data_IF_116529998348
#
_entry.id   IF_116529998348
#
_cell.length_a   1.000
_cell.length_b   1.000
_cell.length_c   1.000
_cell.angle_alpha   90.00
_cell.angle_beta   90.00
_cell.angle_gamma   90.00
#
_symmetry.space_group_name_H-M   'P 1'
#
loop_
_entity.id
_entity.type
_entity.pdbx_description
1 polymer ?
#
# COMPACT_ATOMS: atom_id res chain seq x y z
N UNK A 1 -9.29 -69.16 -50.96
CA UNK A 1 -8.52 -68.48 -49.55
C UNK A 1 -7.77 -66.98 -49.91
N UNK A 2 -8.53 -66.17 -49.41
CA UNK A 2 -7.88 -65.07 -49.66
C UNK A 2 -7.99 -63.84 -48.38
N UNK A 3 -6.80 -63.90 -47.87
CA UNK A 3 -7.02 -62.69 -46.80
C UNK A 3 -6.81 -61.53 -47.42
N UNK A 4 -8.01 -60.40 -46.65
CA UNK A 4 -7.76 -59.19 -46.95
C UNK A 4 -7.47 -58.54 -45.57
N UNK A 5 -6.27 -58.13 -45.45
CA UNK A 5 -6.03 -57.22 -44.58
C UNK A 5 -6.36 -55.51 -44.34
N UNK A 6 -7.06 -55.44 -43.41
CA UNK A 6 -7.67 -53.76 -43.48
C UNK A 6 -6.36 -53.59 -42.90
N UNK A 7 -5.96 -52.21 -43.01
CA UNK A 7 -4.91 -51.58 -42.52
C UNK A 7 -5.71 -50.40 -41.54
N UNK A 8 -5.98 -50.33 -40.50
CA UNK A 8 -6.33 -48.94 -39.83
C UNK A 8 -5.51 -47.91 -39.33
N UNK A 9 -5.70 -46.45 -40.05
CA UNK A 9 -4.89 -45.72 -39.83
C UNK A 9 -5.89 -44.64 -38.33
N UNK A 10 -4.85 -44.71 -37.68
CA UNK A 10 -4.58 -44.03 -36.35
C UNK A 10 -4.15 -42.35 -36.80
N UNK A 11 -5.35 -41.50 -36.82
CA UNK A 11 -5.10 -40.71 -36.85
C UNK A 11 -5.05 -39.91 -35.37
N UNK A 12 -3.65 -39.46 -34.95
CA UNK A 12 -3.09 -38.78 -33.85
C UNK A 12 -3.51 -36.86 -34.21
N UNK A 13 -4.78 -36.83 -33.37
CA UNK A 13 -4.87 -35.35 -33.37
C UNK A 13 -4.27 -35.08 -31.85
N UNK A 14 -3.07 -33.95 -32.37
CA UNK A 14 -2.19 -33.30 -31.59
C UNK A 14 -3.36 -31.73 -31.12
N UNK A 15 -3.64 -32.13 -29.77
CA UNK A 15 -4.31 -31.34 -28.35
C UNK A 15 -2.81 -30.32 -28.64
N UNK A 16 -2.72 -28.91 -29.84
CA UNK A 16 -1.89 -27.83 -28.84
C UNK A 16 -2.64 -26.99 -27.29
N UNK A 17 -2.07 -27.53 -26.53
CA UNK A 17 -2.67 -26.59 -25.15
C UNK A 17 -1.85 -25.17 -25.11
N UNK A 18 -2.58 -24.62 -25.70
CA UNK A 18 -1.99 -23.15 -25.33
C UNK A 18 -1.73 -23.04 -23.76
N UNK A 19 -1.28 -23.45 -23.00
CA UNK A 19 -0.46 -22.25 -21.99
C UNK A 19 -0.51 -21.06 -22.07
N UNK A 20 -2.13 -20.58 -21.63
CA UNK A 20 -1.73 -19.14 -21.30
C UNK A 20 -1.33 -18.90 -19.97
N UNK A 21 -0.12 -18.39 -20.07
CA UNK A 21 0.88 -17.89 -19.05
C UNK A 21 0.12 -16.96 -18.73
N UNK A 22 -0.86 -16.93 -17.90
CA UNK A 22 -1.13 -15.22 -16.66
C UNK A 22 -0.24 -14.64 -16.73
N UNK A 23 0.65 -13.65 -17.29
CA UNK A 23 1.29 -13.06 -16.51
C UNK A 23 0.52 -12.19 -15.39
N UNK A 24 1.17 -12.31 -14.17
CA UNK A 24 0.40 -11.76 -12.96
C UNK A 24 1.24 -10.91 -12.69
N UNK A 25 0.50 -9.60 -12.69
CA UNK A 25 0.56 -8.43 -12.51
C UNK A 25 1.67 -8.28 -11.45
N UNK A 26 3.24 -8.32 -11.43
CA UNK A 26 3.87 -7.89 -10.32
C UNK A 26 3.53 -6.75 -9.94
N UNK A 27 2.93 -6.56 -8.94
CA UNK A 27 2.33 -5.44 -8.00
C UNK A 27 4.38 -4.74 -7.68
N UNK A 28 3.91 -3.34 -7.42
CA UNK A 28 5.34 -2.41 -7.57
C UNK A 28 4.63 -1.25 -7.15
N UNK A 29 5.31 -0.55 -6.03
CA UNK A 29 5.21 0.54 -6.08
C UNK A 29 5.15 1.43 -7.48
N UNK A 30 4.23 2.14 -8.09
CA UNK A 30 3.72 2.82 -8.52
C UNK A 30 4.65 4.31 -8.55
N UNK A 31 6.24 4.65 -9.18
CA UNK A 31 6.99 5.28 -9.12
C UNK A 31 5.96 6.30 -10.49
N UNK A 32 5.68 5.70 -11.91
CA UNK A 32 5.28 6.43 -12.61
C UNK A 32 3.74 5.97 -12.70
N UNK A 33 2.69 6.78 -13.06
CA UNK A 33 1.54 6.49 -13.11
C UNK A 33 0.92 6.94 -14.61
N UNK A 34 0.25 6.02 -15.27
CA UNK A 34 -0.73 6.43 -16.80
C UNK A 34 -1.65 7.12 -16.19
N UNK A 35 -2.71 8.10 -17.12
CA UNK A 35 -3.61 8.62 -16.88
C UNK A 35 -4.97 7.67 -16.57
N UNK A 36 -4.22 6.90 -17.38
CA UNK A 36 -5.81 4.81 -17.69
C UNK A 36 -4.89 4.32 -15.91
N UNK A 37 -4.10 4.37 -15.36
CA UNK A 37 -3.80 4.19 -14.43
C UNK A 37 -4.21 4.80 -12.90
N UNK A 38 -4.15 5.93 -13.43
CA UNK A 38 -5.04 6.96 -12.25
C UNK A 38 -6.05 6.65 -12.18
N UNK A 39 -6.73 6.54 -13.19
CA UNK A 39 -8.54 6.60 -13.29
C UNK A 39 -8.77 5.64 -12.79
N UNK A 40 -8.15 4.23 -12.82
CA UNK A 40 -8.43 2.98 -12.32
C UNK A 40 -8.24 2.87 -10.82
N UNK A 41 -7.26 3.77 -10.50
CA UNK A 41 -6.91 3.84 -8.95
C UNK A 41 -7.95 4.48 -8.06
N UNK A 42 -8.60 5.89 -9.18
CA UNK A 42 -9.61 6.56 -8.66
C UNK A 42 -11.06 5.49 -8.15
N UNK A 43 -11.59 4.92 -9.66
CA UNK A 43 -12.33 3.69 -9.29
C UNK A 43 -12.27 3.00 -8.01
N UNK A 44 -11.39 2.40 -8.10
CA UNK A 44 -10.76 1.39 -7.16
C UNK A 44 -10.92 1.80 -5.66
N UNK A 45 -11.06 3.29 -5.32
CA UNK A 45 -11.43 3.82 -3.63
C UNK A 45 -12.81 4.23 -3.85
N UNK A 46 -13.20 4.37 -5.23
CA UNK A 46 -14.68 5.11 -5.26
C UNK A 46 -15.87 3.99 -4.94
N UNK A 47 -15.58 3.05 -5.80
CA UNK A 47 -16.65 2.02 -6.24
C UNK A 47 -16.83 1.87 -4.61
N UNK A 48 -15.76 0.59 -3.90
CA UNK A 48 -16.48 0.48 -2.82
C UNK A 48 -17.36 1.37 -1.65
N UNK A 49 -16.84 2.35 -2.03
CA UNK A 49 -17.47 3.40 -0.71
C UNK A 49 -18.73 4.20 -1.66
N UNK A 50 -18.74 3.68 -2.63
CA UNK A 50 -20.19 3.92 -3.35
C UNK A 50 -21.32 2.78 -2.70
N UNK A 51 -21.30 1.80 -2.52
CA UNK A 51 -21.33 0.63 -2.04
C UNK A 51 -21.72 0.99 -0.47
N UNK A 52 -20.96 1.74 0.12
CA UNK A 52 -20.90 1.08 1.36
C UNK A 52 -22.62 2.38 2.23
N UNK A 53 -23.11 2.10 2.62
CA UNK A 53 -24.38 2.80 2.77
C UNK A 53 -24.63 2.70 4.76
N UNK A 54 -23.98 1.61 5.47
CA UNK A 54 -23.79 1.79 6.77
C UNK A 54 -22.28 2.34 6.89
N UNK A 55 -22.68 3.18 8.30
CA UNK A 55 -21.25 3.48 9.02
C UNK A 55 -19.94 2.50 9.11
N UNK A 56 -20.39 1.25 9.47
CA UNK A 56 -19.75 -0.10 10.07
C UNK A 56 -19.28 -0.33 8.36
N UNK A 57 -19.98 -0.53 7.27
CA UNK A 57 -19.13 -0.42 5.79
C UNK A 57 -18.16 0.34 5.67
N UNK A 58 -18.72 1.65 5.59
CA UNK A 58 -17.50 2.86 5.61
C UNK A 58 -16.44 2.60 6.40
N UNK A 59 -16.59 2.17 7.58
CA UNK A 59 -15.06 1.71 8.52
C UNK A 59 -14.23 0.23 7.51
N UNK A 60 -14.98 -0.13 7.26
CA UNK A 60 -14.33 -1.68 7.22
C UNK A 60 -13.67 -0.80 5.28
N UNK A 61 -14.80 -0.40 4.39
CA UNK A 61 -13.48 -0.03 3.39
C UNK A 61 -12.55 0.85 4.01
N UNK A 62 -12.09 1.68 5.08
CA UNK A 62 -11.39 2.04 5.14
C UNK A 62 -10.36 1.74 5.61
N UNK A 63 -10.56 0.52 7.12
CA UNK A 63 -9.36 -0.01 7.20
C UNK A 63 -8.92 -0.95 6.23
N UNK A 64 -10.05 -1.76 4.88
CA UNK A 64 -9.03 -2.46 4.37
C UNK A 64 -7.88 -1.58 3.06
N UNK A 65 -7.71 -0.43 3.08
CA UNK A 65 -7.36 0.80 2.20
C UNK A 65 -6.27 0.85 2.95
N UNK A 66 -6.44 1.08 4.14
CA UNK A 66 -5.04 1.14 4.95
C UNK A 66 -4.20 -0.29 5.68
N UNK A 67 -5.14 -1.56 5.34
CA UNK A 67 -4.45 -2.70 5.54
C UNK A 67 -3.40 -2.73 3.94
N UNK A 68 -4.18 -2.49 3.00
CA UNK A 68 -3.59 -2.43 1.44
C UNK A 68 -2.22 -1.46 0.78
N UNK A 69 -2.23 -0.77 2.43
CA UNK A 69 -0.90 0.00 1.77
C UNK A 69 -0.01 -0.06 3.05
N UNK A 70 -0.28 -0.92 4.45
CA UNK A 70 0.66 -1.13 5.39
C UNK A 70 2.01 -2.42 5.30
N UNK A 71 2.44 -1.97 5.54
CA UNK A 71 3.83 -2.47 5.78
C UNK A 71 4.18 -3.05 7.46
N UNK A 72 5.03 -4.19 7.96
CA UNK A 72 5.41 -4.46 9.06
C UNK A 72 3.93 -5.35 9.67
N UNK A 73 4.39 -4.89 11.01
CA UNK A 73 3.05 -5.48 11.43
C UNK A 73 1.78 -5.54 11.16
N UNK A 74 1.53 -6.57 11.50
CA UNK A 74 -0.26 -6.59 11.14
C UNK A 74 -1.12 -6.29 12.25
N UNK A 75 -2.04 -5.12 12.19
CA UNK A 75 -2.37 -4.29 13.40
C UNK A 75 -3.50 -5.31 14.30
N UNK A 76 -4.07 -6.66 13.71
CA UNK A 76 -4.92 -7.65 14.14
C UNK A 76 -4.22 -8.27 15.06
N UNK A 77 -2.77 -9.01 14.62
CA UNK A 77 -2.29 -9.69 15.31
C UNK A 77 -0.97 -9.17 15.92
N UNK A 78 -0.98 -7.94 16.15
CA UNK A 78 0.62 -7.20 16.56
C UNK A 78 0.04 -5.99 17.10
N UNK A 79 -1.30 -5.68 17.75
CA UNK A 79 -1.33 -4.01 17.83
C UNK A 79 -0.23 -3.09 17.73
N UNK A 80 0.80 -3.36 18.79
CA UNK A 80 1.52 -2.60 19.14
C UNK A 80 2.76 -3.24 18.03
N UNK A 81 2.79 -3.67 17.81
CA UNK A 81 4.24 -3.87 16.57
C UNK A 81 4.45 -2.98 15.81
N UNK A 82 5.42 -2.42 15.25
CA UNK A 82 6.02 -1.32 14.43
C UNK A 82 5.61 -1.22 13.20
N UNK A 83 5.06 -0.79 12.48
CA UNK A 83 4.23 -0.72 11.31
C UNK A 83 4.48 0.50 10.44
N UNK A 84 3.89 0.67 9.28
CA UNK A 84 3.98 1.92 8.30
C UNK A 84 3.05 1.57 7.44
N UNK A 85 2.78 2.92 7.32
CA UNK A 85 1.42 3.02 6.11
C UNK A 85 2.32 3.90 4.57
N UNK A 86 2.17 2.96 3.54
CA UNK A 86 2.78 3.71 2.29
C UNK A 86 1.98 4.67 1.79
N UNK A 87 1.86 5.82 1.98
CA UNK A 87 0.80 6.48 0.89
C UNK A 87 2.02 6.87 -0.53
N UNK A 88 1.44 5.97 -1.43
CA UNK A 88 1.97 6.06 -2.62
C UNK A 88 1.00 6.84 -3.36
N UNK A 89 1.32 7.12 -4.21
CA UNK A 89 0.59 7.99 -6.00
C UNK A 89 -0.66 7.30 -5.63
N UNK A 90 -0.99 5.64 -6.18
CA UNK A 90 -1.96 5.07 -5.97
C UNK A 90 -2.56 5.59 -5.01
N UNK A 91 -2.28 4.63 -3.83
CA UNK A 91 -2.92 4.98 -2.13
C UNK A 91 -3.56 6.19 -1.74
N UNK A 92 -2.94 7.40 -2.85
CA UNK A 92 -3.46 8.94 -2.55
C UNK A 92 -4.89 9.36 -3.70
N UNK A 93 -4.71 8.80 -4.91
CA UNK A 93 -5.61 8.15 -5.98
C UNK A 93 -6.43 7.87 -5.49
N UNK A 94 -6.73 6.56 -4.83
CA UNK A 94 -7.52 5.49 -3.99
C UNK A 94 -8.74 6.37 -3.47
N UNK A 95 -7.49 7.64 -2.21
CA UNK A 95 -8.38 7.79 -1.58
C UNK A 95 -9.32 9.45 -1.49
N UNK A 96 -9.26 9.72 -3.05
CA UNK A 96 -9.66 10.37 -3.46
C UNK A 96 -10.50 10.28 -4.19
N UNK A 97 -10.97 8.83 -4.61
CA UNK A 97 -12.02 8.15 -5.53
C UNK A 97 -12.67 8.04 -4.14
N UNK A 98 -12.30 7.74 -2.53
CA UNK A 98 -12.79 7.28 -2.11
C UNK A 98 -13.84 8.70 -1.30
N UNK A 99 -13.07 10.00 -1.86
CA UNK A 99 -13.37 11.33 -1.04
C UNK A 99 -14.81 11.94 -2.33
N UNK A 100 -14.66 11.43 -3.24
CA UNK A 100 -15.03 11.73 -4.51
C UNK A 100 -16.85 11.10 -4.39
N UNK A 101 -16.93 9.94 -3.89
CA UNK A 101 -17.89 9.01 -3.45
C UNK A 101 -18.85 9.83 -2.37
N UNK A 102 -17.67 9.62 -0.80
CA UNK A 102 -18.49 10.49 0.24
C UNK A 102 -19.00 11.51 -0.55
N UNK A 103 -18.59 12.75 -0.95
CA UNK A 103 -18.80 14.07 -1.75
C UNK A 103 -20.50 13.88 -2.11
N UNK A 104 -20.36 13.07 -3.20
CA UNK A 104 -21.04 12.91 -4.46
C UNK A 104 -22.55 12.39 -3.56
N UNK A 105 -22.52 11.33 -2.27
CA UNK A 105 -23.90 11.16 -1.48
C UNK A 105 -23.68 12.24 -0.95
N UNK A 106 -23.83 12.68 -0.03
CA UNK A 106 -23.65 14.37 0.51
C UNK A 106 -24.26 14.98 -0.16
N UNK A 107 -23.86 15.36 -1.65
CA UNK A 107 -24.36 16.37 -2.02
C UNK A 107 -25.76 16.01 -3.02
N UNK A 108 -25.67 14.83 -3.59
CA UNK A 108 -26.77 14.07 -4.14
C UNK A 108 -26.49 14.53 -5.97
N UNK A 109 -25.16 14.92 -6.16
CA UNK A 109 -24.67 15.06 -7.51
C UNK A 109 -23.29 14.18 -7.67
N UNK A 110 -23.05 13.74 -9.21
CA UNK A 110 -21.47 13.68 -9.30
C UNK A 110 -20.90 14.29 -8.86
N UNK A 111 -19.73 14.17 -7.62
CA UNK A 111 -18.57 14.70 -7.77
C UNK A 111 -17.54 14.13 -8.20
N UNK A 112 -16.84 15.01 -8.90
CA UNK A 112 -15.20 14.55 -9.35
C UNK A 112 -14.49 15.29 -8.76
N UNK A 113 -13.22 14.31 -8.56
CA UNK A 113 -11.57 15.40 -7.92
C UNK A 113 -11.12 16.04 -9.44
N UNK A 114 -10.86 17.47 -9.39
CA UNK A 114 -10.21 18.05 -9.88
C UNK A 114 -9.28 17.50 -10.90
N UNK A 115 -9.00 17.84 -12.07
CA UNK A 115 -7.86 17.06 -13.15
C UNK A 115 -6.51 17.42 -12.51
N UNK A 116 -6.09 18.94 -12.12
CA UNK A 116 -5.43 19.67 -11.41
C UNK A 116 -4.49 18.93 -10.18
N UNK A 117 -5.65 18.24 -9.05
CA UNK A 117 -5.27 17.75 -7.87
C UNK A 117 -4.76 15.97 -8.61
N UNK A 118 -5.40 15.32 -9.53
CA UNK A 118 -5.17 14.19 -9.75
C UNK A 118 -3.58 14.69 -10.29
N UNK A 119 -3.31 15.53 -10.99
CA UNK A 119 -1.48 15.72 -12.07
C UNK A 119 -0.85 15.77 -10.69
N UNK A 120 -1.34 16.57 -9.95
CA UNK A 120 -0.34 17.18 -8.67
C UNK A 120 -0.03 15.94 -7.93
N UNK A 121 -0.90 15.01 -8.02
CA UNK A 121 -0.72 13.33 -7.06
C UNK A 121 0.97 12.69 -8.03
N UNK A 122 0.17 12.46 -9.48
CA UNK A 122 0.60 11.95 -10.70
C UNK A 122 2.33 12.29 -10.63
N UNK A 123 2.07 13.92 -10.69
CA UNK A 123 3.78 14.62 -10.54
C UNK A 123 4.29 14.51 -9.39
N UNK A 124 4.22 13.98 -8.43
CA UNK A 124 4.65 13.93 -6.94
C UNK A 124 5.84 13.05 -6.83
N UNK A 125 7.54 13.62 -6.98
CA UNK A 125 8.28 13.20 -6.90
C UNK A 125 8.38 12.18 -5.57
N UNK A 126 7.85 11.73 -4.37
CA UNK A 126 8.08 11.75 -2.98
C UNK A 126 6.92 10.41 -2.58
N UNK A 127 7.20 9.40 -2.05
CA UNK A 127 6.77 8.83 -1.06
C UNK A 127 6.43 9.10 0.40
N UNK A 128 4.98 9.36 0.78
CA UNK A 128 4.97 9.32 2.24
C UNK A 128 5.25 8.27 2.82
N UNK A 129 5.28 8.01 3.79
CA UNK A 129 5.38 6.97 4.80
C UNK A 129 4.90 7.23 5.95
N UNK A 130 3.99 7.00 6.35
CA UNK A 130 3.15 7.01 7.74
C UNK A 130 3.45 5.91 8.98
N UNK A 131 5.08 6.59 9.71
CA UNK A 131 5.70 5.34 10.88
C UNK A 131 4.14 5.27 11.77
N UNK A 132 4.07 4.21 12.88
CA UNK A 132 3.27 3.93 13.57
C UNK A 132 3.98 2.78 14.76
N UNK A 133 4.08 3.22 15.90
CA UNK A 133 4.92 2.69 16.70
C UNK A 133 4.02 3.31 18.44
N UNK A 134 4.55 1.88 19.47
CA UNK A 134 4.17 2.32 20.65
C UNK A 134 5.32 2.07 21.62
N UNK A 135 5.26 2.78 22.68
CA UNK A 135 5.76 3.00 23.82
C UNK A 135 5.64 3.41 25.21
N UNK A 136 6.59 3.65 26.17
CA UNK A 136 5.80 3.51 27.47
C UNK A 136 6.03 5.03 28.16
N UNK A 137 6.01 5.36 27.43
CA UNK A 137 5.86 7.41 27.45
C UNK A 137 5.19 8.17 26.46
N UNK A 138 4.44 9.25 26.50
CA UNK A 138 3.64 10.01 25.73
C UNK A 138 4.67 10.72 24.57
N UNK A 139 6.04 10.66 24.37
CA UNK A 139 7.17 11.28 23.88
C UNK A 139 8.12 10.49 23.58
N UNK A 140 7.94 9.14 23.74
CA UNK A 140 8.95 8.00 23.26
C UNK A 140 9.50 8.13 22.06
N UNK A 141 8.75 8.82 20.98
CA UNK A 141 8.80 8.77 19.50
C UNK A 141 9.32 10.22 19.28
N UNK A 142 9.72 10.92 20.27
CA UNK A 142 9.76 12.48 20.00
C UNK A 142 11.61 12.40 19.43
N UNK A 143 11.72 12.95 18.23
CA UNK A 143 13.08 12.91 17.67
C UNK A 143 13.55 11.56 16.91
N UNK A 144 12.70 10.83 16.70
CA UNK A 144 13.00 9.58 15.82
C UNK A 144 13.53 9.78 14.64
N UNK A 145 14.29 9.03 13.96
CA UNK A 145 15.00 9.16 12.86
C UNK A 145 14.55 7.67 12.20
N UNK A 146 14.21 7.51 11.17
CA UNK A 146 14.14 6.70 10.19
C UNK A 146 14.82 6.62 8.49
N UNK A 147 15.71 4.92 8.40
CA UNK A 147 16.02 4.94 7.02
C UNK A 147 15.41 3.85 6.47
N UNK A 148 15.00 4.01 5.13
CA UNK A 148 15.13 2.95 4.00
C UNK A 148 16.31 2.42 4.09
N UNK A 149 15.90 0.78 4.18
CA UNK A 149 17.28 -0.31 3.97
C UNK A 149 16.87 -1.12 2.86
N UNK A 150 17.65 -1.56 1.51
CA UNK A 150 17.30 -2.00 0.72
C UNK A 150 19.02 -2.90 0.18
N UNK A 151 19.59 -4.02 0.45
CA UNK A 151 20.10 -4.82 0.83
C UNK A 151 21.54 -3.86 1.52
N UNK A 152 22.37 -3.35 0.83
CA UNK A 152 23.64 -2.89 1.57
C UNK A 152 23.28 -1.78 1.36
N UNK A 153 22.08 -0.90 0.88
CA UNK A 153 21.65 0.22 0.18
C UNK A 153 21.00 1.18 1.62
N UNK A 154 21.46 2.66 2.24
CA UNK A 154 20.77 2.98 3.09
C UNK A 154 20.15 4.50 2.29
N UNK A 155 18.79 4.63 2.71
CA UNK A 155 18.60 5.91 2.10
C UNK A 155 17.81 6.64 3.60
N UNK A 156 18.15 7.98 3.59
CA UNK A 156 17.51 8.70 4.31
C UNK A 156 16.43 9.83 3.64
N UNK A 157 15.30 9.65 4.51
CA UNK A 157 14.18 10.84 4.15
C UNK A 157 14.79 12.14 3.17
N UNK A 158 14.16 12.82 2.57
CA UNK A 158 14.06 14.16 2.40
C UNK A 158 14.08 15.03 3.31
N UNK A 159 12.36 14.67 4.63
CA UNK A 159 12.10 15.52 5.19
C UNK A 159 11.24 14.17 6.50
N UNK A 160 11.40 14.49 7.37
CA UNK A 160 10.99 13.57 9.08
C UNK A 160 9.84 14.73 9.08
N UNK A 161 8.30 14.51 9.53
CA UNK A 161 7.43 15.26 10.51
C UNK A 161 7.79 15.43 11.98
N UNK A 162 7.64 16.02 12.39
CA UNK A 162 7.63 15.75 14.24
C UNK A 162 6.46 14.51 14.04
N UNK A 163 6.85 14.51 15.29
CA UNK A 163 6.27 12.62 15.95
C UNK A 163 5.16 13.37 16.88
N UNK A 164 3.65 13.11 16.38
CA UNK A 164 2.61 12.89 17.61
C UNK A 164 3.12 12.50 19.23
N UNK A 165 2.76 14.01 19.52
CA UNK A 165 2.47 12.94 21.39
C UNK A 165 1.59 12.04 21.32
N UNK A 166 2.09 10.61 22.30
CA UNK A 166 1.84 9.57 22.37
C UNK A 166 -0.02 9.56 22.65
N UNK A 167 -0.58 9.05 22.10
CA UNK A 167 -2.08 8.59 22.38
C UNK A 167 -2.21 7.39 23.42
N UNK A 168 -2.80 7.12 24.72
CA UNK A 168 -3.05 6.13 24.64
C UNK A 168 -3.63 5.12 24.59
N UNK A 169 -3.06 4.01 24.55
CA UNK A 169 -3.32 2.73 23.94
C UNK A 169 -4.08 1.87 24.94
N UNK A 170 -5.33 1.59 24.64
CA UNK A 170 -6.77 1.40 25.53
C UNK A 170 -6.23 -0.62 25.20
N UNK A 171 -5.41 -0.86 24.25
CA UNK A 171 -5.39 -2.57 24.32
C UNK A 171 -3.90 -2.98 25.35
N UNK A 172 -3.53 -4.34 24.99
CA UNK A 172 -2.46 -4.94 25.75
C UNK A 172 -1.64 -4.51 24.65
N UNK A 173 -0.33 -4.17 25.77
CA UNK A 173 1.20 -3.80 25.13
C UNK A 173 1.91 -2.96 25.69
N UNK A 174 2.50 -1.56 25.01
CA UNK A 174 3.11 -0.47 25.64
C UNK A 174 1.65 0.65 25.80
N UNK A 175 2.09 1.46 27.04
CA UNK A 175 0.93 2.73 27.44
C UNK A 175 0.82 3.49 26.50
N UNK A 176 1.16 3.85 25.32
CA UNK A 176 0.84 5.14 24.06
C UNK A 176 1.58 4.56 23.03
N UNK A 177 0.82 5.02 21.97
CA UNK A 177 0.65 4.74 20.51
C UNK A 177 1.61 6.53 19.50
N UNK A 178 2.14 6.36 19.49
CA UNK A 178 2.32 7.50 18.61
C UNK A 178 2.67 7.61 16.96
N UNK A 179 2.52 8.26 15.84
CA UNK A 179 2.75 8.49 14.80
C UNK A 179 3.76 9.53 14.09
N UNK A 180 4.41 9.47 13.26
CA UNK A 180 5.32 10.63 12.47
C UNK A 180 5.11 10.21 10.67
N UNK A 181 5.74 11.18 10.49
CA UNK A 181 5.38 11.43 8.86
C UNK A 181 7.10 11.20 8.35
N UNK A 182 7.49 10.27 7.09
CA UNK A 182 8.86 10.58 6.32
C UNK A 182 8.90 10.52 5.03
N UNK A 183 9.35 11.63 3.95
CA UNK A 183 9.40 11.57 1.80
C UNK A 183 10.59 10.83 2.41
N UNK A 184 9.97 10.17 1.25
CA UNK A 184 11.48 9.21 0.71
C UNK A 184 11.22 9.62 -0.84
N UNK A 185 12.03 10.42 -1.40
CA UNK A 185 12.33 10.40 -2.86
C UNK A 185 12.09 9.16 -3.80
N UNK A 186 11.41 8.71 -4.74
CA UNK A 186 11.41 7.82 -5.98
C UNK A 186 12.21 7.28 -6.14
N UNK A 187 12.84 8.35 -6.98
CA UNK A 187 14.37 7.79 -7.76
C UNK A 187 15.71 7.28 -7.22
N UNK A 188 15.42 7.64 -5.44
CA UNK A 188 16.44 7.14 -4.42
C UNK A 188 16.50 5.61 -4.20
N UNK A 189 15.28 4.91 -4.35
CA UNK A 189 14.83 3.46 -3.78
C UNK A 189 14.30 2.35 -5.04
N UNK A 190 14.58 1.51 -5.40
CA UNK A 190 13.90 0.23 -6.15
C UNK A 190 12.15 0.38 -5.53
N UNK A 191 11.38 0.41 -6.60
CA UNK A 191 10.57 0.30 -6.16
C UNK A 191 9.76 -1.59 -6.36
N UNK A 192 10.90 -2.61 -6.54
CA UNK A 192 10.26 -3.66 -6.48
C UNK A 192 10.99 -4.61 -5.19
N UNK A 193 11.91 -3.61 -4.66
CA UNK A 193 12.71 -4.61 -3.88
C UNK A 193 12.08 -4.65 -2.09
N UNK A 194 12.70 -6.20 -1.68
CA UNK A 194 12.17 -5.79 -0.22
C UNK A 194 13.50 -5.20 0.17
N UNK A 195 12.85 -4.47 1.30
CA UNK A 195 13.11 -3.31 1.69
C UNK A 195 13.20 -3.58 3.38
N UNK A 196 13.57 -2.85 4.29
CA UNK A 196 13.48 -2.56 5.71
C UNK A 196 13.48 -1.24 6.03
N UNK A 197 12.12 -0.64 6.93
CA UNK A 197 12.52 0.84 7.16
C UNK A 197 12.97 0.64 8.72
N UNK A 198 13.82 1.32 9.01
CA UNK A 198 14.77 1.22 10.38
C UNK A 198 14.35 2.74 11.21
N UNK A 199 14.04 2.25 12.19
CA UNK A 199 13.13 3.31 12.85
C UNK A 199 14.53 3.50 14.39
N UNK A 200 15.29 4.43 14.31
CA UNK A 200 15.76 4.45 15.55
C UNK A 200 15.56 5.69 16.60
N UNK A 201 14.89 5.21 18.06
CA UNK A 201 14.35 6.66 18.85
C UNK A 201 15.75 6.92 19.79
N UNK A 202 14.82 7.97 20.14
CA UNK A 202 16.07 8.83 21.31
C UNK A 202 16.44 8.02 22.21
N UNK A 203 15.84 6.98 23.18
CA UNK A 203 16.55 6.05 23.55
C UNK A 203 17.44 5.30 23.76
N UNK A 204 17.97 4.74 22.54
CA UNK A 204 18.75 3.63 21.61
C UNK A 204 17.71 2.34 21.28
N UNK A 205 16.21 2.37 21.65
CA UNK A 205 15.85 1.48 21.02
C UNK A 205 15.59 1.58 19.24
N UNK A 206 15.94 0.54 18.24
CA UNK A 206 15.42 0.51 17.01
C UNK A 206 14.10 -0.21 16.83
N UNK A 207 13.61 -0.09 15.61
CA UNK A 207 12.06 -0.70 15.17
C UNK A 207 12.39 -1.03 14.24
N UNK A 208 12.50 -2.41 13.56
CA UNK A 208 12.42 -2.97 12.12
C UNK A 208 11.33 -2.83 11.46
N UNK A 209 10.68 -2.32 10.60
CA UNK A 209 9.58 -2.49 9.76
C UNK A 209 9.90 -2.88 8.41
N UNK A 210 9.58 -4.79 7.57
CA UNK A 210 9.86 -5.07 6.64
C UNK A 210 9.16 -4.57 5.89
N UNK A 211 9.50 -4.35 4.76
CA UNK A 211 8.51 -4.00 3.55
C UNK A 211 8.60 -4.72 2.34
N UNK A 212 7.58 -5.36 2.15
CA UNK A 212 8.27 -5.98 0.28
C UNK A 212 7.07 -4.94 -0.86
N UNK A 213 8.20 -3.98 -1.08
CA UNK A 213 7.60 -3.21 -2.49
C UNK A 213 6.79 -3.94 -3.38
N UNK A 214 7.15 -5.12 -3.71
CA UNK A 214 6.79 -5.96 -5.19
C UNK A 214 5.30 -6.29 -4.77
N UNK A 215 4.41 -6.21 -3.31
CA UNK A 215 3.27 -6.70 -2.79
C UNK A 215 2.63 -5.63 -2.58
N UNK A 216 2.68 -4.61 -1.80
CA UNK A 216 2.01 -3.14 -1.87
C UNK A 216 1.21 -2.25 -3.44
N UNK A 217 0.22 -2.40 -3.07
CA UNK A 217 -0.63 -1.30 -3.68
C UNK A 217 -0.54 0.24 -3.99
#
# INVERSE_FOLDING_TARGET
>A
MNFYRHRKLLGAAGFFGICVIGLGTAWAIDVKLSADDAQKALETGRVPMEKADLPEDVKKVLQQASLAARVGADPEKDPCGASAILRTKRYRLEAFGRQEAVESKKRKIDVRMPEEFIKKVMDMPNMEVEVQLCGEDEYFAEGAVIELQQGSKRIKPIDIGKAERGRKNEGQGPAFRSRFTALFAYEQFDSNAKSVFVVNLQDGQEARIPADFSKVR
#
